data_IF_108654679757
#
_entry.id   IF_108654679757
#
_cell.length_a   1.000
_cell.length_b   1.000
_cell.length_c   1.000
_cell.angle_alpha   90.00
_cell.angle_beta   90.00
_cell.angle_gamma   90.00
#
_symmetry.space_group_name_H-M   'P 1'
#
loop_
_entity.id
_entity.type
_entity.pdbx_description
1 polymer ?
#
# COMPACT_ATOMS: atom_id res chain seq x y z
N UNK A 1 1.55 -2.91 -7.53
CA UNK A 1 0.33 -3.64 -8.00
C UNK A 1 0.00 -4.55 -9.45
N UNK A 2 0.76 -5.50 -9.63
CA UNK A 2 0.20 -6.25 -11.48
C UNK A 2 -0.98 -6.69 -11.08
N UNK A 3 -1.66 -6.15 -12.22
CA UNK A 3 -3.60 -6.47 -12.36
C UNK A 3 -3.41 -8.55 -13.00
N UNK A 4 -2.76 -8.15 -13.81
CA UNK A 4 -2.81 -9.40 -14.72
C UNK A 4 -3.35 -9.54 -15.93
N UNK A 5 -4.12 -8.57 -16.79
CA UNK A 5 -4.67 -8.25 -17.59
C UNK A 5 -4.33 -9.10 -19.12
N UNK A 6 -5.33 -9.56 -20.08
CA UNK A 6 -4.75 -9.76 -21.07
C UNK A 6 -4.82 -8.54 -22.08
N UNK A 7 -5.77 -8.30 -22.52
CA UNK A 7 -6.05 -7.03 -23.60
C UNK A 7 -5.34 -5.94 -23.03
N UNK A 8 -5.32 -5.49 -22.14
CA UNK A 8 -4.60 -4.49 -21.07
C UNK A 8 -4.15 -5.19 -20.18
N UNK A 9 -3.01 -4.64 -19.73
CA UNK A 9 -2.09 -4.64 -18.06
C UNK A 9 -2.19 -3.07 -17.68
N UNK A 10 -2.41 -3.17 -16.41
CA UNK A 10 -1.39 -1.98 -14.95
C UNK A 10 -0.36 -2.80 -14.14
N UNK A 11 0.22 -2.06 -14.36
CA UNK A 11 1.81 -2.21 -13.04
C UNK A 11 1.67 -0.88 -12.52
N UNK A 12 0.72 -0.84 -11.20
CA UNK A 12 0.99 0.41 -10.32
C UNK A 12 2.09 -0.18 -9.77
N UNK A 13 2.32 1.49 -9.54
CA UNK A 13 3.91 1.64 -8.83
C UNK A 13 4.12 2.33 -7.88
N UNK A 14 5.13 2.05 -6.79
CA UNK A 14 5.19 2.73 -5.71
C UNK A 14 6.82 2.87 -5.56
N UNK A 15 6.77 4.01 -4.98
CA UNK A 15 8.56 4.10 -4.35
C UNK A 15 8.64 4.34 -3.04
N UNK A 16 9.25 3.97 -2.00
CA UNK A 16 9.32 4.45 -1.10
C UNK A 16 9.58 5.75 -0.67
N UNK A 17 10.58 6.36 -1.42
CA UNK A 17 11.04 8.26 -1.14
C UNK A 17 9.47 8.85 -1.10
N UNK A 18 8.97 8.41 -2.20
CA UNK A 18 7.90 9.61 -2.42
C UNK A 18 6.58 10.14 -2.00
N UNK A 19 6.90 11.01 -1.25
CA UNK A 19 6.09 11.59 0.00
C UNK A 19 5.27 12.85 -0.48
N UNK A 20 4.50 13.26 -0.24
CA UNK A 20 3.87 14.81 -0.44
C UNK A 20 3.95 15.61 0.63
N UNK A 21 4.63 16.75 0.14
CA UNK A 21 4.83 17.64 1.68
C UNK A 21 6.16 18.04 1.40
N UNK A 22 6.86 18.77 2.21
CA UNK A 22 8.15 18.64 2.99
C UNK A 22 8.27 17.87 4.05
N UNK A 23 9.82 17.97 4.37
CA UNK A 23 9.94 17.33 5.96
C UNK A 23 9.70 17.69 6.80
N UNK A 24 8.78 17.52 7.73
CA UNK A 24 8.33 18.04 8.94
C UNK A 24 8.44 17.40 10.30
N UNK A 25 8.12 18.10 11.53
CA UNK A 25 8.66 17.45 13.02
C UNK A 25 7.15 17.15 12.91
N UNK A 26 6.92 15.31 13.40
CA UNK A 26 5.82 14.76 13.78
C UNK A 26 5.83 14.42 15.10
N UNK A 27 6.30 14.80 16.01
CA UNK A 27 6.80 14.88 17.19
C UNK A 27 5.58 15.67 18.24
N UNK A 28 4.48 15.32 18.97
CA UNK A 28 3.66 16.11 19.77
C UNK A 28 4.15 16.25 21.33
N UNK A 29 4.65 17.61 21.65
CA UNK A 29 5.27 17.16 22.83
C UNK A 29 4.38 17.56 23.95
N UNK A 30 3.23 17.21 23.92
CA UNK A 30 2.91 16.99 24.86
C UNK A 30 2.42 15.19 25.30
N UNK A 31 3.16 14.39 24.36
CA UNK A 31 3.14 12.95 24.46
C UNK A 31 4.03 12.66 25.71
N UNK A 32 4.95 13.10 26.08
CA UNK A 32 5.60 12.56 26.87
C UNK A 32 5.48 13.01 28.44
N UNK A 33 4.53 14.09 28.20
CA UNK A 33 3.66 14.65 29.21
C UNK A 33 2.43 13.84 29.79
N UNK A 34 1.95 13.13 28.52
CA UNK A 34 0.93 12.31 28.77
C UNK A 34 1.47 10.52 28.68
N UNK A 35 2.14 10.12 28.16
CA UNK A 35 2.74 9.20 28.65
C UNK A 35 2.60 7.65 29.42
N UNK A 36 2.76 8.95 31.11
CA UNK A 36 2.76 8.09 32.37
C UNK A 36 1.01 7.69 32.51
N UNK A 37 0.16 8.90 32.67
CA UNK A 37 -0.99 8.48 32.55
C UNK A 37 -1.78 7.52 31.74
N UNK A 38 -1.37 7.19 30.40
CA UNK A 38 -1.49 6.35 29.51
C UNK A 38 -1.15 5.37 29.74
N UNK A 39 0.08 4.72 30.59
CA UNK A 39 0.59 3.70 30.93
C UNK A 39 0.08 3.06 32.69
N UNK A 40 -0.41 4.02 32.62
CA UNK A 40 -1.10 3.68 34.34
C UNK A 40 -2.93 2.94 34.34
N UNK A 41 -3.37 4.07 32.86
CA UNK A 41 -4.75 3.93 32.66
C UNK A 41 -4.73 2.03 32.01
N UNK A 42 -3.32 1.72 31.20
CA UNK A 42 -3.24 0.49 30.33
C UNK A 42 -3.60 -0.66 31.60
N UNK A 43 -2.29 -0.01 32.52
CA UNK A 43 -2.10 -1.36 33.55
C UNK A 43 -3.08 -1.35 34.64
N UNK A 44 -4.04 -0.69 34.60
CA UNK A 44 -5.72 -0.85 35.08
C UNK A 44 -6.48 -0.91 34.38
N UNK A 45 -6.37 -1.44 33.19
CA UNK A 45 -7.45 -1.97 32.12
C UNK A 45 -8.27 -1.38 31.91
N UNK A 46 -8.32 0.33 31.65
CA UNK A 46 -8.65 1.17 31.16
C UNK A 46 -8.45 1.54 29.71
N UNK A 47 -8.58 0.31 29.02
CA UNK A 47 -8.15 0.68 27.42
C UNK A 47 -8.92 1.91 26.52
N UNK A 48 -10.23 2.14 26.38
CA UNK A 48 -10.50 3.06 26.27
C UNK A 48 -9.99 4.68 26.50
N UNK A 49 -9.80 4.74 27.90
CA UNK A 49 -9.19 6.25 28.48
C UNK A 49 -7.50 6.49 27.78
N UNK A 50 -7.25 5.31 27.73
CA UNK A 50 -5.68 5.53 27.52
C UNK A 50 -5.83 5.81 26.11
N UNK A 51 -6.82 5.03 25.00
CA UNK A 51 -6.88 5.23 24.02
C UNK A 51 -6.93 6.65 23.44
N UNK A 52 -8.18 7.28 24.21
CA UNK A 52 -8.64 8.42 23.89
C UNK A 52 -7.69 9.52 24.48
N UNK A 53 -6.70 9.38 25.37
CA UNK A 53 -5.81 10.28 25.94
C UNK A 53 -4.21 10.00 24.71
N UNK A 54 -4.34 8.97 24.19
CA UNK A 54 -3.48 9.02 23.09
C UNK A 54 -3.41 9.36 22.17
N UNK A 55 -4.54 9.51 21.37
CA UNK A 55 -5.60 9.82 20.42
C UNK A 55 -5.06 11.83 20.47
N UNK A 56 -5.73 12.47 22.25
CA UNK A 56 -5.20 13.35 21.72
C UNK A 56 -3.69 14.27 21.83
N UNK A 57 -2.72 13.50 22.78
CA UNK A 57 -2.34 13.71 22.84
C UNK A 57 -0.62 13.21 22.29
N UNK A 58 -0.78 12.02 21.21
CA UNK A 58 0.13 11.82 20.44
C UNK A 58 0.06 11.67 19.01
N UNK A 59 -0.98 11.82 18.55
CA UNK A 59 -1.47 12.25 17.18
C UNK A 59 -1.03 13.71 16.77
N UNK A 60 -0.53 14.68 15.91
CA UNK A 60 -1.12 15.13 15.31
C UNK A 60 -2.16 15.70 14.79
N UNK A 61 -2.25 17.11 15.22
CA UNK A 61 -3.59 17.47 14.69
C UNK A 61 -4.18 17.73 13.22
N UNK A 62 -2.87 17.55 12.84
CA UNK A 62 -2.60 18.36 11.24
C UNK A 62 -2.59 17.43 9.97
N UNK A 63 -2.18 16.35 10.95
CA UNK A 63 -1.85 15.20 9.87
C UNK A 63 -1.33 13.84 10.47
N UNK A 64 -1.48 12.85 10.32
CA UNK A 64 -1.08 11.21 10.65
C UNK A 64 0.64 11.23 10.34
N UNK A 65 1.41 11.85 9.60
CA UNK A 65 2.51 11.65 8.66
C UNK A 65 2.20 12.73 7.68
N UNK A 66 3.23 12.50 7.20
CA UNK A 66 3.53 12.53 5.32
C UNK A 66 2.34 12.08 4.54
N UNK A 67 1.69 12.39 3.48
CA UNK A 67 1.01 11.62 2.91
C UNK A 67 1.78 11.37 1.98
N UNK A 68 1.62 10.01 1.56
CA UNK A 68 2.07 8.62 0.34
C UNK A 68 1.43 9.24 -0.88
N UNK A 69 2.37 9.02 -1.54
CA UNK A 69 2.06 9.44 -2.93
C UNK A 69 2.53 7.87 -3.97
N UNK A 70 1.32 7.19 -4.55
CA UNK A 70 1.70 6.98 -5.92
C UNK A 70 3.16 6.72 -6.93
N UNK A 71 3.81 6.25 -7.30
CA UNK A 71 4.79 7.15 -8.44
C UNK A 71 4.21 6.80 -9.74
N UNK A 72 3.14 6.29 -9.73
CA UNK A 72 2.09 6.11 -10.87
C UNK A 72 1.69 4.35 -11.70
N UNK A 73 0.61 5.00 -12.73
CA UNK A 73 0.76 3.58 -13.40
C UNK A 73 1.56 3.33 -14.82
N UNK A 74 1.76 2.06 -15.00
CA UNK A 74 2.06 2.23 -16.36
C UNK A 74 1.37 1.24 -17.16
N UNK A 75 0.91 1.43 -17.87
CA UNK A 75 -0.44 1.20 -18.82
C UNK A 75 0.20 0.25 -19.81
N UNK A 76 -0.18 -1.07 -20.39
CA UNK A 76 0.37 -1.89 -21.46
C UNK A 76 -0.74 -1.89 -22.15
N UNK A 77 -0.83 -1.48 -23.07
CA UNK A 77 -2.24 -2.39 -24.47
C UNK A 77 -1.96 -3.56 -25.27
N UNK A 78 -2.40 -4.41 -25.56
CA UNK A 78 -2.45 -5.16 -26.00
C UNK A 78 -3.67 -5.77 -27.22
N UNK A 79 -3.38 -4.64 -28.42
CA UNK A 79 -4.49 -4.75 -29.42
C UNK A 79 -4.77 -6.10 -29.84
N UNK A 80 -5.96 -6.31 -30.03
CA UNK A 80 -6.22 -7.89 -30.58
C UNK A 80 -6.23 -8.57 -29.53
N UNK A 81 -5.89 -8.55 -28.44
CA UNK A 81 -5.70 -9.56 -27.33
C UNK A 81 -7.41 -9.77 -26.64
N UNK A 82 -8.71 -9.89 -27.16
CA UNK A 82 -9.51 -9.98 -26.60
C UNK A 82 -10.13 -11.00 -26.42
N UNK A 83 -9.93 -12.18 -27.09
CA UNK A 83 -10.53 -13.96 -27.23
C UNK A 83 -9.13 -14.35 -26.84
N UNK A 84 -8.74 -14.37 -24.98
CA UNK A 84 -8.36 -15.54 -24.84
C UNK A 84 -8.35 -16.45 -24.17
N UNK A 85 -7.76 -17.85 -24.69
CA UNK A 85 -7.88 -19.15 -24.05
C UNK A 85 -6.97 -19.36 -22.76
N UNK A 86 -6.61 -20.36 -22.40
CA UNK A 86 -5.69 -20.83 -21.09
C UNK A 86 -5.19 -20.28 -20.48
N UNK A 87 -6.15 -18.95 -19.75
CA UNK A 87 -5.40 -18.02 -19.13
C UNK A 87 -5.26 -18.15 -17.98
N UNK A 88 -3.87 -17.71 -17.05
CA UNK A 88 -3.77 -18.09 -15.53
C UNK A 88 -2.95 -16.84 -15.59
N UNK A 89 -2.85 -17.24 -14.12
CA UNK A 89 -2.00 -15.57 -13.26
C UNK A 89 -1.40 -16.61 -11.96
N UNK A 90 -0.60 -16.08 -11.63
CA UNK A 90 0.32 -16.79 -11.01
C UNK A 90 1.54 -15.69 -9.88
N UNK A 91 1.67 -15.93 -8.83
CA UNK A 91 2.64 -14.92 -7.96
C UNK A 91 3.61 -15.75 -7.05
N UNK A 92 4.63 -16.15 -7.70
CA UNK A 92 5.88 -16.62 -6.91
C UNK A 92 6.57 -15.64 -6.17
N UNK A 93 6.54 -15.80 -4.75
CA UNK A 93 6.87 -15.70 -3.69
C UNK A 93 8.08 -15.53 -3.56
N UNK A 94 8.60 -17.05 -3.87
CA UNK A 94 10.02 -16.70 -3.51
C UNK A 94 11.25 -16.28 -4.59
N UNK A 95 10.53 -15.65 -5.41
CA UNK A 95 11.17 -14.93 -6.47
C UNK A 95 10.64 -13.79 -6.89
N UNK A 96 9.83 -13.07 -6.00
CA UNK A 96 8.52 -12.24 -6.36
C UNK A 96 8.19 -12.18 -7.53
N UNK A 97 7.77 -12.61 -8.29
CA UNK A 97 7.13 -13.33 -9.92
C UNK A 97 6.18 -13.45 -9.84
N UNK A 98 5.55 -12.05 -10.46
CA UNK A 98 3.78 -12.58 -10.66
C UNK A 98 4.02 -13.11 -12.44
N UNK A 99 3.27 -13.77 -13.00
CA UNK A 99 3.19 -14.56 -14.00
C UNK A 99 1.64 -14.00 -14.77
N UNK A 100 1.43 -13.82 -15.86
CA UNK A 100 0.11 -13.78 -16.38
C UNK A 100 0.65 -14.87 -17.77
N UNK A 101 0.12 -15.74 -18.24
CA UNK A 101 -0.32 -16.53 -19.18
C UNK A 101 -0.94 -16.42 -20.19
N UNK A 102 -1.46 -16.55 -21.49
CA UNK A 102 -2.82 -17.23 -22.10
C UNK A 102 -2.42 -17.51 -23.71
N UNK A 103 -3.35 -17.86 -24.49
CA UNK A 103 -3.45 -18.06 -25.71
C UNK A 103 -4.35 -17.17 -26.61
N UNK A 104 -3.78 -16.52 -27.42
CA UNK A 104 -4.90 -15.99 -28.53
C UNK A 104 -4.91 -16.45 -30.16
N UNK A 105 -5.86 -17.14 -30.79
CA UNK A 105 -5.47 -17.36 -31.71
C UNK A 105 -4.20 -18.86 -32.05
N UNK A 106 -4.06 -19.85 -31.27
CA UNK A 106 -3.22 -20.37 -30.80
C UNK A 106 -1.80 -19.82 -30.77
N UNK A 107 -1.47 -18.56 -30.45
CA UNK A 107 -0.15 -18.25 -29.90
C UNK A 107 -0.25 -17.87 -28.76
N UNK A 108 0.72 -18.40 -27.86
CA UNK A 108 1.08 -18.69 -26.71
C UNK A 108 1.78 -17.53 -25.79
N UNK A 109 1.10 -16.63 -24.98
CA UNK A 109 1.65 -15.86 -24.55
C UNK A 109 2.31 -15.53 -22.99
N UNK A 110 3.40 -15.06 -22.61
CA UNK A 110 3.78 -15.16 -21.08
C UNK A 110 4.23 -14.27 -20.97
N UNK A 111 3.86 -13.17 -19.68
CA UNK A 111 4.48 -11.83 -18.81
C UNK A 111 4.89 -12.47 -18.02
N UNK A 112 6.26 -11.70 -17.02
CA UNK A 112 6.83 -12.06 -16.07
C UNK A 112 7.30 -10.47 -15.80
#
# INVERSE_FOLDING_TARGET
MVYGGCGREELQLNEETIWAGGPHNNVNPAAREALPEVRRLIFEGRYKEAFDLCDENFSLHASHGMPYQTAGSLLLDFPGHRNVSDFYRDLDLATATATVGYAVDGIRYKRE
#
